data_IF_158717761655
#
_entry.id   IF_158717761655
#
_cell.length_a   1.000
_cell.length_b   1.000
_cell.length_c   1.000
_cell.angle_alpha   90.00
_cell.angle_beta   90.00
_cell.angle_gamma   90.00
#
_symmetry.space_group_name_H-M   'P 1'
#
loop_
_entity.id
_entity.type
_entity.pdbx_description
1 polymer ?
#
# COMPACT_ATOMS: atom_id res chain seq x y z
N UNK A 1 -20.92 -13.55 20.39
CA UNK A 1 -21.70 -14.09 18.88
C UNK A 1 -21.10 -12.99 18.05
N UNK A 2 -20.65 -13.31 17.02
CA UNK A 2 -20.12 -12.65 15.88
C UNK A 2 -21.71 -13.33 14.85
N UNK A 3 -22.19 -12.44 13.81
CA UNK A 3 -22.82 -12.70 12.69
C UNK A 3 -22.29 -11.72 11.36
N UNK A 4 -22.46 -12.21 10.10
CA UNK A 4 -22.07 -12.01 9.30
C UNK A 4 -22.40 -12.36 7.96
N UNK A 5 -22.15 -11.70 7.23
CA UNK A 5 -22.67 -11.74 5.16
C UNK A 5 -22.05 -12.01 4.47
N UNK A 6 -22.05 -12.66 3.29
CA UNK A 6 -21.52 -13.14 2.02
C UNK A 6 -21.60 -13.19 1.27
N UNK A 7 -21.47 -12.93 0.20
CA UNK A 7 -22.22 -13.46 -1.65
C UNK A 7 -21.33 -12.97 -2.60
N UNK A 8 -20.90 -14.27 -2.79
CA UNK A 8 -19.65 -14.66 -3.91
C UNK A 8 -20.50 -14.60 -4.76
N UNK A 9 -19.95 -14.29 -6.09
CA UNK A 9 -19.77 -14.30 -7.79
C UNK A 9 -21.05 -13.88 -8.32
N UNK A 10 -21.26 -12.31 -7.48
CA UNK A 10 -22.51 -11.49 -7.50
C UNK A 10 -22.25 -10.88 -9.21
N UNK A 11 -23.38 -10.70 -10.30
CA UNK A 11 -22.83 -10.77 -11.39
C UNK A 11 -22.42 -9.11 -11.53
N UNK A 12 -23.48 -8.37 -10.52
CA UNK A 12 -22.75 -6.52 -10.32
C UNK A 12 -22.51 -6.45 -8.97
N UNK A 13 -21.30 -6.42 -8.73
CA UNK A 13 -21.11 -6.10 -7.42
C UNK A 13 -21.21 -4.96 -6.71
N UNK A 14 -21.48 -3.52 -7.49
CA UNK A 14 -22.22 -2.83 -6.81
C UNK A 14 -23.26 -2.63 -6.52
N UNK A 15 -24.46 -3.29 -7.51
CA UNK A 15 -25.73 -3.73 -6.57
C UNK A 15 -25.57 -4.54 -5.22
N UNK A 16 -24.84 -5.70 -5.45
CA UNK A 16 -24.47 -6.66 -4.57
C UNK A 16 -24.01 -6.02 -3.12
N UNK A 17 -22.79 -5.18 -3.32
CA UNK A 17 -22.49 -4.34 -2.21
C UNK A 17 -23.58 -3.42 -1.19
N UNK A 18 -24.23 -2.58 -2.06
CA UNK A 18 -25.63 -2.24 -1.49
C UNK A 18 -26.39 -2.67 -0.98
N UNK A 19 -26.54 -4.09 -1.86
CA UNK A 19 -27.80 -5.32 -0.83
C UNK A 19 -26.95 -5.60 0.45
N UNK A 20 -25.95 -6.25 0.15
CA UNK A 20 -25.38 -6.66 1.68
C UNK A 20 -25.28 -5.73 3.07
N UNK A 21 -25.28 -4.00 2.29
CA UNK A 21 -25.16 -3.18 3.00
C UNK A 21 -26.67 -2.55 3.59
N UNK A 22 -27.25 -2.99 3.17
CA UNK A 22 -28.87 -2.84 3.36
C UNK A 22 -29.38 -3.65 4.41
N UNK A 23 -28.68 -5.19 4.17
CA UNK A 23 -28.98 -5.82 4.76
C UNK A 23 -28.46 -5.95 6.27
N UNK A 24 -27.13 -5.61 6.02
CA UNK A 24 -26.80 -5.27 7.78
C UNK A 24 -26.97 -4.79 8.49
N UNK A 25 -27.82 -3.56 7.84
CA UNK A 25 -28.68 -2.47 8.74
C UNK A 25 -29.89 -2.73 9.09
N UNK A 26 -30.80 -3.71 8.20
CA UNK A 26 -31.81 -3.81 8.64
C UNK A 26 -32.00 -5.12 10.03
N UNK A 27 -30.30 -5.84 10.01
CA UNK A 27 -30.56 -6.80 10.98
C UNK A 27 -30.09 -6.04 12.52
N UNK A 28 -29.08 -5.13 12.21
CA UNK A 28 -29.35 -3.93 13.33
C UNK A 28 -30.64 -3.40 13.95
N UNK A 29 -31.48 -3.27 13.32
CA UNK A 29 -32.62 -2.39 13.17
C UNK A 29 -33.21 -3.46 13.88
N UNK A 30 -33.40 -4.65 13.48
CA UNK A 30 -34.13 -6.11 13.42
C UNK A 30 -34.13 -6.06 15.04
N UNK A 31 -32.65 -6.19 15.41
CA UNK A 31 -31.99 -6.38 16.88
C UNK A 31 -32.15 -5.50 17.57
N UNK A 32 -32.86 -3.76 17.21
CA UNK A 32 -33.20 -2.99 18.42
C UNK A 32 -32.44 -2.06 18.81
N UNK A 33 -31.27 -1.93 17.35
CA UNK A 33 -30.47 -1.06 17.37
C UNK A 33 -30.93 0.34 16.71
N UNK A 34 -30.69 1.42 16.93
CA UNK A 34 -31.80 2.50 16.73
C UNK A 34 -30.55 3.43 16.35
N UNK A 35 -29.78 3.53 17.13
CA UNK A 35 -28.38 4.37 16.64
C UNK A 35 -27.32 3.93 16.72
N UNK A 36 -26.75 3.69 15.52
CA UNK A 36 -25.29 3.23 15.16
C UNK A 36 -25.08 4.01 13.54
N UNK A 37 -23.42 4.07 13.30
CA UNK A 37 -22.71 4.83 12.26
C UNK A 37 -22.24 4.02 11.61
N UNK A 38 -22.51 4.10 10.42
CA UNK A 38 -21.84 3.16 9.21
C UNK A 38 -20.72 4.19 8.38
N UNK A 39 -19.56 3.78 8.35
CA UNK A 39 -18.66 4.05 7.81
C UNK A 39 -18.21 3.02 6.69
N UNK A 40 -18.24 3.81 5.08
CA UNK A 40 -18.26 2.97 4.30
C UNK A 40 -16.44 3.55 3.60
N UNK A 41 -15.75 3.16 2.88
CA UNK A 41 -14.36 2.89 2.31
C UNK A 41 -14.16 2.87 1.04
N UNK A 42 -13.93 3.86 0.37
CA UNK A 42 -13.53 3.08 -0.90
C UNK A 42 -12.27 2.96 -1.45
N UNK A 43 -11.84 1.73 -1.95
CA UNK A 43 -10.41 1.36 -2.12
C UNK A 43 -9.69 2.32 -3.59
N UNK A 44 -11.12 2.25 -4.74
CA UNK A 44 -10.98 2.82 -6.10
C UNK A 44 -10.75 4.20 -5.85
N UNK A 45 -11.24 5.03 -5.22
CA UNK A 45 -10.99 6.38 -4.88
C UNK A 45 -9.19 6.27 -4.89
N UNK A 46 -9.05 5.76 -3.92
CA UNK A 46 -7.28 5.50 -3.16
C UNK A 46 -6.47 5.36 -4.26
N UNK A 47 -6.45 3.72 -5.02
CA UNK A 47 -5.91 3.42 -6.43
C UNK A 47 -5.84 4.33 -7.33
N UNK A 48 -7.34 5.03 -7.46
CA UNK A 48 -7.04 6.80 -8.31
C UNK A 48 -6.25 7.54 -8.07
N UNK A 49 -6.29 8.30 -7.17
CA UNK A 49 -5.44 9.02 -6.41
C UNK A 49 -3.32 8.58 -6.49
N UNK A 50 -3.07 7.36 -6.46
CA UNK A 50 -2.09 7.14 -6.43
C UNK A 50 -1.43 6.98 -8.03
N UNK A 51 -2.65 6.48 -8.98
CA UNK A 51 -2.32 6.25 -10.30
C UNK A 51 -2.13 7.48 -10.98
N UNK A 52 -3.05 8.75 -10.64
CA UNK A 52 -2.68 9.78 -11.33
C UNK A 52 -1.48 10.79 -10.46
N UNK A 53 -1.10 10.58 -9.28
CA UNK A 53 0.19 10.92 -8.55
C UNK A 53 1.32 10.50 -9.46
N UNK A 54 2.25 11.62 -10.02
CA UNK A 54 3.66 10.79 -10.25
C UNK A 54 4.31 9.97 -9.20
N UNK A 55 4.94 8.92 -9.73
CA UNK A 55 5.52 7.83 -8.63
C UNK A 55 5.63 6.81 -9.56
N UNK A 56 6.53 6.04 -9.21
CA UNK A 56 6.90 4.79 -9.73
C UNK A 56 6.22 3.60 -9.29
N UNK A 57 5.63 2.90 -9.99
CA UNK A 57 4.71 1.84 -9.78
C UNK A 57 5.18 1.51 -8.48
N UNK A 58 6.25 0.33 -8.17
CA UNK A 58 6.64 0.11 -7.00
C UNK A 58 6.19 0.71 -5.57
N UNK A 59 6.18 2.06 -5.64
CA UNK A 59 5.92 3.04 -4.49
C UNK A 59 4.71 3.15 -4.35
N UNK A 60 3.68 3.05 -5.48
CA UNK A 60 2.37 2.94 -5.53
C UNK A 60 1.74 1.19 -4.90
N UNK A 61 2.51 0.16 -5.25
CA UNK A 61 2.53 -0.63 -5.00
C UNK A 61 2.38 -0.41 -3.53
N UNK A 62 3.40 -0.34 -2.89
CA UNK A 62 4.39 -0.58 -1.44
C UNK A 62 3.45 0.53 -0.82
N UNK A 63 2.57 1.32 -1.28
CA UNK A 63 1.67 2.77 -0.48
C UNK A 63 0.49 1.20 -0.62
N UNK A 64 -0.23 0.64 -1.46
CA UNK A 64 -1.43 -0.06 -1.46
C UNK A 64 -1.59 -1.35 -0.37
N UNK A 65 0.12 -1.86 -0.41
CA UNK A 65 0.35 -3.11 0.66
C UNK A 65 0.20 -2.77 1.95
N UNK A 66 0.48 -1.26 2.41
CA UNK A 66 0.95 -0.70 3.36
C UNK A 66 -0.61 -0.18 4.18
N UNK A 67 -1.28 0.42 3.06
CA UNK A 67 -3.07 0.86 3.81
C UNK A 67 -3.80 0.52 4.31
N UNK A 68 -3.90 -0.78 4.95
CA UNK A 68 -3.69 -1.41 6.13
C UNK A 68 -3.52 -0.98 7.27
N UNK A 69 -2.07 -0.46 7.30
CA UNK A 69 -1.23 -0.10 8.52
C UNK A 69 -0.83 1.36 8.53
N UNK A 70 -1.76 1.74 9.21
CA UNK A 70 -1.77 3.39 9.40
C UNK A 70 -0.26 3.50 9.46
N UNK A 71 0.23 3.50 10.84
CA UNK A 71 1.67 3.92 11.18
C UNK A 71 2.42 3.51 10.10
N UNK A 72 2.58 2.14 9.30
CA UNK A 72 4.03 1.41 8.40
C UNK A 72 3.19 2.64 6.80
N UNK A 73 1.94 2.83 6.86
CA UNK A 73 1.75 3.55 5.70
C UNK A 73 2.46 4.98 5.36
N UNK A 74 2.40 5.55 6.57
CA UNK A 74 2.99 6.94 6.79
C UNK A 74 4.23 6.80 7.10
N UNK A 75 4.85 6.17 7.39
CA UNK A 75 6.78 5.87 7.67
C UNK A 75 6.96 5.20 6.01
N UNK A 76 6.30 5.23 5.34
CA UNK A 76 6.35 4.44 4.18
C UNK A 76 6.56 5.35 3.15
N UNK A 77 5.04 6.82 3.20
CA UNK A 77 5.38 7.84 2.20
C UNK A 77 6.42 8.49 2.91
N UNK A 78 6.48 9.27 4.33
CA UNK A 78 7.42 9.56 4.45
C UNK A 78 8.54 9.41 3.76
N UNK A 79 9.76 8.15 3.90
CA UNK A 79 10.68 7.73 3.19
C UNK A 79 10.50 8.08 1.72
N UNK A 80 9.69 8.25 0.84
CA UNK A 80 9.86 9.02 -0.28
C UNK A 80 9.71 9.80 0.10
N UNK A 81 9.17 11.29 0.51
CA UNK A 81 9.54 12.42 0.51
C UNK A 81 11.30 12.91 0.96
N UNK A 82 11.53 12.19 1.74
CA UNK A 82 12.75 12.29 2.16
C UNK A 82 13.83 11.79 1.53
N UNK A 83 13.81 11.08 0.72
CA UNK A 83 14.98 10.32 0.09
C UNK A 83 16.03 9.16 1.23
N UNK A 84 15.00 9.28 2.50
CA UNK A 84 15.65 8.68 3.54
C UNK A 84 16.04 7.23 3.18
N UNK A 85 15.96 6.58 2.02
CA UNK A 85 16.01 5.00 1.90
C UNK A 85 17.40 4.59 1.77
N UNK A 86 18.33 5.62 2.57
CA UNK A 86 19.15 5.28 2.66
C UNK A 86 19.80 5.12 3.77
N UNK A 87 18.80 4.51 5.23
CA UNK A 87 19.74 4.26 6.33
C UNK A 87 20.90 3.49 6.08
N UNK A 88 21.80 3.78 6.49
CA UNK A 88 23.07 2.74 6.51
C UNK A 88 22.84 1.57 6.90
N UNK A 89 22.18 0.69 6.17
CA UNK A 89 22.14 -1.14 7.00
C UNK A 89 23.32 -1.33 6.29
N UNK A 90 23.71 -2.52 6.89
CA UNK A 90 24.47 -3.68 6.30
C UNK A 90 24.58 -4.36 4.57
N UNK A 91 23.33 -3.50 4.85
CA UNK A 91 22.74 -3.82 2.91
C UNK A 91 23.24 -2.81 2.11
N UNK A 92 23.87 -1.83 2.78
CA UNK A 92 24.45 -0.72 1.86
C UNK A 92 25.28 -0.79 0.76
N UNK A 93 26.56 -1.41 1.17
CA UNK A 93 27.54 -1.84 0.54
C UNK A 93 26.95 -2.55 -0.60
N UNK A 94 26.00 -3.41 -0.71
CA UNK A 94 25.71 -4.59 -1.45
C UNK A 94 24.56 -3.63 -2.72
N UNK A 95 23.59 -2.55 -1.73
CA UNK A 95 23.44 -2.21 -3.10
C UNK A 95 24.19 -0.83 -3.86
N UNK A 96 25.24 -0.16 -2.88
CA UNK A 96 26.51 0.07 -4.17
C UNK A 96 26.90 -0.71 -5.14
N UNK A 97 27.13 -2.03 -5.01
CA UNK A 97 27.44 -2.32 -5.57
C UNK A 97 26.89 -3.05 -7.08
N UNK A 98 25.34 -3.19 -6.63
CA UNK A 98 24.29 -2.99 -7.73
C UNK A 98 24.36 -2.25 -8.33
N UNK A 99 25.15 -0.74 -8.29
CA UNK A 99 25.11 0.14 -9.22
C UNK A 99 26.22 0.11 -10.56
N UNK A 100 26.72 -0.72 -10.56
CA UNK A 100 27.85 -0.89 -11.81
C UNK A 100 28.33 -2.89 -11.54
N UNK A 101 27.46 -3.52 -11.00
CA UNK A 101 27.49 -5.22 -11.26
C UNK A 101 26.05 -5.59 -11.42
N UNK A 102 26.11 -7.04 -12.26
CA UNK A 102 24.62 -7.75 -12.46
C UNK A 102 24.18 -7.79 -11.09
N UNK A 103 22.91 -7.75 -10.82
CA UNK A 103 21.80 -8.04 -9.67
C UNK A 103 22.41 -9.86 -9.40
N UNK A 104 22.13 -10.68 -10.14
CA UNK A 104 21.95 -11.91 -10.32
C UNK A 104 24.00 -12.47 -9.58
N UNK A 105 24.79 -11.64 -9.96
CA UNK A 105 26.14 -12.20 -9.57
C UNK A 105 25.94 -11.68 -8.41
N UNK A 106 25.79 -10.30 -8.07
CA UNK A 106 26.35 -10.01 -7.03
C UNK A 106 25.13 -10.93 -5.51
N UNK A 107 24.00 -10.76 -5.73
CA UNK A 107 23.19 -11.96 -4.89
C UNK A 107 23.94 -13.35 -4.84
N UNK A 108 24.17 -13.75 -5.60
CA UNK A 108 24.87 -14.94 -5.73
C UNK A 108 26.15 -15.21 -4.84
N UNK A 109 27.32 -14.38 -5.22
CA UNK A 109 28.71 -14.10 -4.40
C UNK A 109 27.99 -13.30 -3.06
N UNK A 110 27.15 -12.65 -2.54
CA UNK A 110 26.80 -12.59 -1.48
C UNK A 110 26.43 -13.94 -0.71
N UNK A 111 25.64 -14.78 -1.12
CA UNK A 111 24.89 -15.75 -0.65
C UNK A 111 26.20 -16.70 -0.18
N UNK A 112 27.25 -16.58 -1.37
CA UNK A 112 28.05 -17.94 -1.16
C UNK A 112 28.75 -17.36 -0.07
N UNK A 113 29.48 -15.88 -0.14
CA UNK A 113 30.21 -15.79 0.85
C UNK A 113 30.34 -15.48 2.42
N UNK A 114 28.39 -15.29 2.46
CA UNK A 114 28.26 -15.52 3.84
C UNK A 114 27.77 -17.09 4.36
N UNK A 115 27.82 -17.77 3.30
CA UNK A 115 27.11 -19.43 3.65
C UNK A 115 25.73 -19.32 4.17
N UNK A 116 25.15 -17.98 3.60
CA UNK A 116 23.47 -17.93 3.83
C UNK A 116 22.99 -19.05 3.27
N UNK A 117 21.75 -19.93 4.37
CA UNK A 117 21.02 -20.73 4.01
C UNK A 117 19.86 -20.18 3.43
N UNK A 118 19.32 -20.31 2.13
CA UNK A 118 18.47 -19.89 1.26
C UNK A 118 16.63 -20.54 2.33
N UNK A 119 16.45 -19.81 3.18
CA UNK A 119 15.71 -20.06 4.04
C UNK A 119 14.33 -19.20 3.73
N UNK A 120 13.24 -20.00 4.14
CA UNK A 120 11.91 -18.59 3.78
C UNK A 120 11.44 -19.49 2.35
N UNK A 121 11.76 -19.90 1.35
CA UNK A 121 10.97 -20.05 0.25
C UNK A 121 11.19 -19.32 -1.06
N UNK A 122 12.29 -18.07 -0.45
CA UNK A 122 12.31 -16.80 -1.74
C UNK A 122 13.82 -17.48 -2.83
N UNK A 123 13.00 -17.44 -4.24
CA UNK A 123 13.93 -17.59 -5.33
C UNK A 123 14.94 -16.49 -5.17
N UNK A 124 16.49 -16.91 -5.38
CA UNK A 124 17.23 -15.54 -6.03
C UNK A 124 16.44 -14.93 -6.64
N UNK A 125 15.77 -15.34 -7.64
CA UNK A 125 15.23 -13.59 -8.49
C UNK A 125 14.30 -12.96 -7.74
N UNK A 126 13.42 -13.31 -6.87
CA UNK A 126 12.67 -12.24 -5.55
C UNK A 126 14.48 -11.54 -5.12
N UNK A 127 14.65 -11.85 -4.47
CA UNK A 127 16.03 -11.29 -3.88
C UNK A 127 16.40 -10.46 -4.70
N UNK A 128 16.76 -10.75 -5.89
CA UNK A 128 17.98 -9.90 -6.49
C UNK A 128 16.53 -8.82 -7.39
N UNK A 129 15.72 -9.03 -7.60
CA UNK A 129 14.75 -8.06 -7.95
C UNK A 129 13.98 -7.16 -6.68
N UNK A 130 13.67 -7.58 -5.71
CA UNK A 130 13.41 -6.54 -4.39
C UNK A 130 14.68 -5.43 -4.15
N UNK A 131 16.22 -6.29 -4.43
CA UNK A 131 17.59 -5.58 -4.49
C UNK A 131 17.90 -4.37 -5.47
N UNK A 132 17.33 -4.90 -6.98
CA UNK A 132 16.76 -3.54 -8.25
C UNK A 132 16.39 -2.51 -7.52
N UNK A 133 14.79 -2.58 -7.16
CA UNK A 133 14.12 -2.01 -6.27
C UNK A 133 14.75 -1.10 -5.53
N UNK A 134 15.22 -1.42 -4.52
CA UNK A 134 16.39 -0.63 -3.45
C UNK A 134 17.22 0.18 -4.41
N UNK A 135 17.80 -0.65 -5.00
CA UNK A 135 18.97 0.55 -5.95
C UNK A 135 18.44 1.90 -7.02
N UNK A 136 17.26 0.83 -7.60
CA UNK A 136 16.50 2.43 -8.23
C UNK A 136 15.89 3.52 -7.08
N UNK A 137 15.59 3.04 -5.84
CA UNK A 137 14.62 4.24 -5.06
C UNK A 137 16.03 4.94 -4.20
N UNK A 138 17.01 4.86 -4.35
CA UNK A 138 18.22 5.36 -3.83
C UNK A 138 18.41 6.46 -5.37
N UNK A 139 18.46 6.37 -6.56
CA UNK A 139 18.47 7.31 -8.01
C UNK A 139 17.10 7.88 -8.40
N UNK A 140 15.86 7.96 -7.55
CA UNK A 140 14.94 8.09 -7.87
C UNK A 140 14.20 9.28 -7.12
N UNK A 141 14.04 10.68 -7.75
CA UNK A 141 13.70 11.38 -7.49
C UNK A 141 12.48 11.53 -6.36
N UNK A 142 12.88 12.25 -4.74
CA UNK A 142 11.84 12.66 -3.93
C UNK A 142 10.44 13.06 -4.21
N UNK A 143 9.81 12.05 -4.08
CA UNK A 143 8.15 12.26 -3.86
C UNK A 143 7.84 14.12 -3.04
N UNK A 144 7.37 14.71 -3.66
CA UNK A 144 7.08 16.16 -3.55
C UNK A 144 6.31 16.45 -2.18
N UNK A 145 6.20 16.94 -1.29
CA UNK A 145 5.57 17.55 0.03
C UNK A 145 4.39 17.23 -0.58
N UNK A 146 3.78 18.48 -1.47
CA UNK A 146 2.75 18.66 -1.92
C UNK A 146 1.72 17.60 -2.14
N UNK A 147 2.83 16.00 -2.76
CA UNK A 147 1.94 15.04 -3.32
C UNK A 147 1.48 14.04 -2.22
N UNK A 148 2.58 13.95 -1.38
CA UNK A 148 2.15 13.37 0.34
C UNK A 148 1.54 13.94 0.88
N UNK A 149 1.39 15.50 1.17
CA UNK A 149 0.01 15.99 1.72
C UNK A 149 -0.90 15.60 1.05
N UNK A 150 -1.18 15.66 -0.04
CA UNK A 150 -2.42 15.82 -1.15
C UNK A 150 -3.14 14.04 -0.63
N UNK A 151 -2.00 12.91 -0.65
CA UNK A 151 -2.11 11.39 -0.13
C UNK A 151 -3.00 11.59 1.30
N UNK A 152 -2.00 12.38 1.64
CA UNK A 152 -2.38 12.29 3.76
C UNK A 152 -3.86 12.70 3.60
N UNK A 153 -4.07 13.90 2.87
CA UNK A 153 -5.19 14.89 3.18
C UNK A 153 -6.52 14.02 3.04
N UNK A 154 -6.23 13.33 1.71
CA UNK A 154 -7.00 12.19 0.77
C UNK A 154 -7.67 11.01 2.04
N UNK A 155 -6.68 10.85 3.07
CA UNK A 155 -7.21 9.45 3.93
C UNK A 155 -7.58 10.31 5.33
N UNK A 156 -7.78 11.13 5.43
CA UNK A 156 -8.27 12.12 6.27
C UNK A 156 -10.04 12.77 6.31
N UNK A 157 -10.43 12.28 4.71
CA UNK A 157 -11.46 12.44 4.39
C UNK A 157 -12.53 11.91 5.23
N UNK A 158 -13.09 12.09 6.20
CA UNK A 158 -14.47 11.74 6.92
C UNK A 158 -15.53 12.34 6.28
N UNK A 159 -16.12 12.37 6.03
CA UNK A 159 -17.43 13.19 5.59
C UNK A 159 -18.99 12.33 5.65
N UNK A 160 -20.22 12.98 5.51
CA UNK A 160 -20.98 12.60 4.93
C UNK A 160 -21.15 12.55 3.49
N UNK A 161 -21.78 11.50 3.26
CA UNK A 161 -22.46 10.59 1.79
C UNK A 161 -22.62 12.06 1.17
N UNK A 162 -23.51 12.87 1.30
CA UNK A 162 -24.32 14.26 0.98
C UNK A 162 -23.48 15.53 0.94
N UNK A 163 -22.18 15.37 1.70
CA UNK A 163 -20.91 16.49 1.14
C UNK A 163 -19.83 15.83 0.35
N UNK A 164 -19.86 14.46 0.26
CA UNK A 164 -18.19 13.71 -0.70
C UNK A 164 -17.85 14.80 -1.61
N UNK A 165 -18.95 15.07 -2.76
CA UNK A 165 -18.82 15.67 -3.82
C UNK A 165 -17.83 17.01 -3.74
N UNK A 166 -17.85 17.67 -2.63
CA UNK A 166 -17.07 19.16 -2.38
C UNK A 166 -15.77 18.87 -2.38
N UNK A 167 -16.13 17.54 -1.91
CA UNK A 167 -14.39 17.16 -1.87
C UNK A 167 -13.27 16.48 -2.68
N UNK A 168 -14.24 15.76 -3.30
CA UNK A 168 -13.59 15.15 -4.81
C UNK A 168 -13.22 16.00 -6.21
N UNK A 169 -13.69 17.71 -6.24
CA UNK A 169 -13.81 18.34 -7.03
C UNK A 169 -11.88 19.29 -6.73
#
# INVERSE_FOLDING_TARGET
LQAGLEWFAAPDAAAAEARVLKLAIGALEAAGLTKFRVTLGDLGLFSALLEDTPMPVRWRNRLKHHFWRPHAFREVLESFTTNRGAKRTSISALIDRLATEPVAEVVAQEIESKNLPLVGGRSLDEIAARLADKSADRSEAALGQTKADAITSYLSIVERADNLEGHLN
#
